data_IF_326602272940
#
_entry.id   IF_326602272940
#
_cell.length_a   1.000
_cell.length_b   1.000
_cell.length_c   1.000
_cell.angle_alpha   90.00
_cell.angle_beta   90.00
_cell.angle_gamma   90.00
#
_symmetry.space_group_name_H-M   'P 1'
#
loop_
_entity.id
_entity.type
_entity.pdbx_description
1 polymer ?
#
# COMPACT_ATOMS: atom_id res chain seq x y z
N UNK A 1 -51.10 2.92 -13.09
CA UNK A 1 -50.12 3.47 -13.54
C UNK A 1 -48.82 3.22 -13.03
N UNK A 2 -47.95 3.00 -13.26
CA UNK A 2 -46.47 2.19 -12.25
C UNK A 2 -45.40 3.21 -13.66
N UNK A 3 -44.88 3.73 -11.90
CA UNK A 3 -43.59 4.14 -12.89
C UNK A 3 -41.85 3.99 -11.92
N UNK A 4 -41.47 2.63 -12.68
CA UNK A 4 -40.03 2.70 -12.32
C UNK A 4 -39.00 3.63 -12.54
N UNK A 5 -38.88 4.10 -11.55
CA UNK A 5 -37.47 4.97 -11.47
C UNK A 5 -35.90 3.72 -11.79
N UNK A 6 -35.23 4.69 -13.02
CA UNK A 6 -33.98 3.34 -13.43
C UNK A 6 -33.09 3.94 -12.60
N UNK A 7 -32.55 3.17 -11.50
CA UNK A 7 -31.40 2.94 -11.21
C UNK A 7 -30.05 3.29 -11.71
N UNK A 8 -30.12 4.25 -11.84
CA UNK A 8 -28.27 4.69 -12.76
C UNK A 8 -27.40 5.01 -11.85
N UNK A 9 -26.14 3.77 -11.32
CA UNK A 9 -25.47 3.97 -10.67
C UNK A 9 -24.00 4.88 -11.67
N UNK A 10 -24.26 5.80 -11.54
CA UNK A 10 -23.35 7.01 -11.89
C UNK A 10 -21.99 6.40 -11.43
N UNK A 11 -21.00 5.84 -12.19
CA UNK A 11 -19.87 5.93 -11.60
C UNK A 11 -19.32 7.12 -11.47
N UNK A 12 -18.44 7.45 -10.28
CA UNK A 12 -17.59 9.12 -10.40
C UNK A 12 -16.66 8.89 -11.26
N UNK A 13 -16.91 9.85 -12.31
CA UNK A 13 -15.41 9.53 -13.06
C UNK A 13 -14.58 10.52 -12.14
N UNK A 14 -13.40 10.31 -12.50
CA UNK A 14 -12.47 10.77 -12.11
C UNK A 14 -11.86 12.05 -12.54
N UNK A 15 -11.24 13.18 -11.72
CA UNK A 15 -10.90 14.47 -12.31
C UNK A 15 -9.85 14.34 -13.77
N UNK A 16 -9.48 13.10 -13.36
CA UNK A 16 -8.08 12.38 -14.82
C UNK A 16 -9.32 12.28 -15.89
N UNK A 17 -9.65 11.33 -15.86
CA UNK A 17 -11.25 11.02 -16.99
C UNK A 17 -12.09 11.89 -17.77
N UNK A 18 -12.03 13.22 -16.51
CA UNK A 18 -12.85 14.51 -16.94
C UNK A 18 -12.61 14.82 -17.69
N UNK A 19 -10.68 15.31 -17.49
CA UNK A 19 -9.61 15.97 -18.21
C UNK A 19 -9.27 15.68 -19.38
N UNK A 20 -9.19 13.87 -19.89
CA UNK A 20 -8.95 13.38 -20.87
C UNK A 20 -9.92 13.44 -21.66
N UNK A 21 -11.48 13.50 -21.25
CA UNK A 21 -12.38 14.10 -21.97
C UNK A 21 -12.85 15.24 -22.64
N UNK A 22 -12.26 16.15 -22.18
CA UNK A 22 -12.42 17.49 -22.25
C UNK A 22 -11.59 17.73 -23.67
N UNK A 23 -11.30 16.94 -24.39
CA UNK A 23 -10.30 17.29 -25.18
C UNK A 23 -9.87 18.67 -25.66
N UNK A 24 -9.10 19.31 -24.54
CA UNK A 24 -8.74 20.65 -24.38
C UNK A 24 -7.05 20.12 -24.91
N UNK A 25 -6.82 21.24 -26.04
CA UNK A 25 -5.20 20.73 -26.21
C UNK A 25 -4.51 22.51 -25.97
N UNK A 26 -5.20 23.06 -24.75
CA UNK A 26 -4.07 24.20 -24.54
C UNK A 26 -3.77 23.60 -22.62
N UNK A 27 -2.86 23.37 -22.79
CA UNK A 27 -1.71 22.90 -21.30
C UNK A 27 -2.64 23.67 -20.28
N UNK A 28 -2.16 24.99 -20.61
CA UNK A 28 -2.55 26.35 -19.30
C UNK A 28 -3.68 25.67 -18.49
N UNK A 29 -5.07 25.28 -18.94
CA UNK A 29 -6.10 24.69 -18.35
C UNK A 29 -5.82 23.58 -17.93
N UNK A 30 -4.88 22.53 -17.78
CA UNK A 30 -4.67 21.41 -16.77
C UNK A 30 -3.78 22.17 -15.59
N UNK A 31 -4.24 21.99 -14.03
CA UNK A 31 -3.48 21.51 -13.72
C UNK A 31 -2.89 19.91 -12.85
N UNK A 32 -1.77 20.10 -12.90
CA UNK A 32 -1.25 18.41 -12.37
C UNK A 32 -0.72 18.65 -11.14
N UNK A 33 -1.08 17.44 -10.16
CA UNK A 33 -0.80 17.06 -9.22
C UNK A 33 -0.39 16.02 -8.58
N UNK A 34 0.13 15.93 -7.61
CA UNK A 34 0.46 14.24 -7.07
C UNK A 34 -0.41 13.90 -6.39
N UNK A 35 -1.52 12.92 -6.37
CA UNK A 35 -2.34 12.18 -5.24
C UNK A 35 -1.79 11.94 -3.84
N UNK A 36 -0.47 11.24 -3.70
CA UNK A 36 -0.33 10.26 -2.74
C UNK A 36 1.35 10.54 -3.06
N UNK A 37 2.06 10.12 -2.28
CA UNK A 37 3.78 9.52 -2.48
C UNK A 37 4.58 10.85 -2.05
N UNK A 38 3.67 12.34 -1.12
CA UNK A 38 4.27 13.57 -0.66
C UNK A 38 5.34 13.09 0.49
N UNK A 39 6.44 14.02 0.32
CA UNK A 39 7.46 14.45 1.19
C UNK A 39 7.57 15.46 2.11
N UNK A 40 6.57 16.41 1.64
CA UNK A 40 6.45 18.07 2.06
C UNK A 40 5.69 17.83 3.21
N UNK A 41 5.73 17.96 4.48
CA UNK A 41 4.98 17.36 5.77
C UNK A 41 3.48 18.87 5.52
N UNK A 42 3.73 20.11 4.77
CA UNK A 42 2.82 21.08 5.05
C UNK A 42 1.60 20.81 4.33
N UNK A 43 1.85 19.70 2.92
CA UNK A 43 0.58 19.47 1.94
C UNK A 43 -0.25 18.49 3.49
N UNK A 44 -1.17 19.21 2.98
CA UNK A 44 -2.57 18.54 3.57
C UNK A 44 -3.00 17.32 3.05
N UNK A 45 -2.37 16.32 2.84
CA UNK A 45 -2.93 15.30 1.93
C UNK A 45 -4.29 14.77 2.19
N UNK A 46 -4.97 14.48 3.52
CA UNK A 46 -6.53 14.24 4.48
C UNK A 46 -7.71 15.17 2.83
N UNK A 47 -7.26 16.03 2.51
CA UNK A 47 -8.10 16.57 1.12
C UNK A 47 -8.12 16.04 0.37
N UNK A 48 -7.27 14.92 -0.04
CA UNK A 48 -7.67 14.41 -1.62
C UNK A 48 -7.52 12.30 -1.49
N UNK A 49 -7.95 12.37 0.10
CA UNK A 49 -7.25 10.74 0.37
C UNK A 49 -8.68 10.57 1.11
N UNK A 50 -9.55 9.70 0.83
CA UNK A 50 -10.59 8.62 0.98
C UNK A 50 -10.04 8.51 2.08
N UNK A 51 -11.13 8.37 3.86
CA UNK A 51 -11.03 7.60 4.83
C UNK A 51 -11.72 6.37 4.80
N UNK A 52 -10.75 5.50 4.92
CA UNK A 52 -11.03 4.05 4.99
C UNK A 52 -11.69 3.32 6.71
N UNK A 53 -13.06 2.94 7.12
CA UNK A 53 -13.40 3.02 8.35
C UNK A 53 -14.26 1.71 8.14
N UNK A 54 -14.35 1.00 9.55
CA UNK A 54 -15.21 -0.16 9.68
C UNK A 54 -17.06 0.02 9.36
N UNK A 55 -16.80 1.58 9.79
CA UNK A 55 -18.77 1.43 9.56
C UNK A 55 -18.74 1.48 8.40
N UNK A 56 -18.19 1.69 7.20
CA UNK A 56 -18.33 0.96 5.60
C UNK A 56 -17.24 0.42 5.29
N UNK A 57 -17.51 -1.45 5.34
CA UNK A 57 -17.17 -2.28 5.34
C UNK A 57 -16.57 -2.92 3.67
N UNK A 58 -17.66 -2.39 2.84
CA UNK A 58 -17.69 -2.73 1.30
C UNK A 58 -16.89 -1.85 0.65
N UNK A 59 -16.30 -0.59 1.68
CA UNK A 59 -14.92 -0.43 0.83
C UNK A 59 -13.67 -0.03 1.54
N UNK A 60 -13.64 -1.59 2.19
CA UNK A 60 -12.32 -2.16 2.67
C UNK A 60 -11.92 -3.38 1.63
N UNK A 61 -10.29 -2.87 1.09
CA UNK A 61 -9.98 -3.89 0.56
C UNK A 61 -9.88 -5.70 0.96
N UNK A 62 -9.79 -6.45 0.50
CA UNK A 62 -9.51 -7.47 0.64
C UNK A 62 -7.94 -7.73 1.68
N UNK A 63 -7.72 -7.72 0.12
CA UNK A 63 -5.65 -7.28 0.53
C UNK A 63 -5.38 -6.20 0.84
N UNK A 64 -4.34 -6.06 2.24
CA UNK A 64 -3.59 -4.75 2.41
C UNK A 64 -2.22 -5.55 2.29
N UNK A 65 -1.38 -4.96 1.76
CA UNK A 65 -0.01 -5.25 1.39
C UNK A 65 0.94 -4.76 0.81
N UNK A 66 2.40 -4.36 2.07
CA UNK A 66 3.32 -3.90 1.87
C UNK A 66 4.09 -4.54 1.32
N UNK A 67 4.97 -4.25 0.17
CA UNK A 67 6.44 -5.06 -0.03
C UNK A 67 7.59 -4.25 0.26
N UNK A 68 8.76 -5.15 0.63
CA UNK A 68 10.22 -4.86 0.43
C UNK A 68 11.06 -5.80 0.09
N UNK A 69 11.79 -5.42 0.88
CA UNK A 69 13.09 -5.84 0.74
C UNK A 69 13.73 -7.12 2.10
N UNK A 70 14.35 -8.24 1.47
CA UNK A 70 15.08 -8.74 2.12
C UNK A 70 15.96 -8.61 3.87
N UNK A 71 16.75 -7.70 2.63
CA UNK A 71 17.90 -6.73 3.72
C UNK A 71 16.86 -5.70 4.99
N UNK A 72 15.58 -5.50 4.61
CA UNK A 72 15.16 -4.39 5.47
C UNK A 72 13.97 -5.17 6.49
N UNK A 73 13.34 -6.47 5.92
CA UNK A 73 12.71 -7.65 6.85
C UNK A 73 13.15 -7.44 8.34
N UNK A 74 14.41 -7.65 8.88
CA UNK A 74 15.10 -7.84 9.85
C UNK A 74 14.57 -6.72 10.83
N UNK A 75 15.10 -5.29 9.99
CA UNK A 75 14.86 -4.13 10.53
C UNK A 75 13.50 -3.88 11.15
N UNK A 76 12.50 -4.20 10.34
CA UNK A 76 11.02 -4.13 10.57
C UNK A 76 10.66 -4.68 12.00
N UNK A 77 11.25 -6.35 11.76
CA UNK A 77 11.29 -6.72 12.98
C UNK A 77 11.80 -6.00 14.31
N UNK A 78 12.64 -5.76 14.32
CA UNK A 78 13.48 -5.16 15.10
C UNK A 78 12.41 -3.76 15.79
N UNK A 79 12.45 -3.00 14.82
CA UNK A 79 11.55 -1.52 14.90
C UNK A 79 10.36 -2.06 15.73
N UNK A 80 9.58 -3.29 15.68
CA UNK A 80 8.47 -3.71 16.07
C UNK A 80 7.08 -2.93 15.02
N UNK A 81 7.52 -2.86 13.51
CA UNK A 81 6.46 -2.67 12.73
C UNK A 81 6.93 -1.28 11.32
N UNK A 82 5.74 -1.47 10.49
CA UNK A 82 6.35 -0.37 9.29
C UNK A 82 5.96 1.05 9.81
N UNK A 83 6.89 2.11 9.61
CA UNK A 83 6.84 3.31 9.95
C UNK A 83 7.45 4.24 8.06
N UNK A 84 6.45 5.25 8.11
CA UNK A 84 6.60 6.03 7.45
C UNK A 84 7.86 6.27 6.50
N UNK A 85 9.03 6.28 7.19
CA UNK A 85 10.80 6.81 6.85
C UNK A 85 10.72 8.47 6.38
N UNK A 86 10.92 8.31 5.01
CA UNK A 86 10.80 9.73 4.80
C UNK A 86 9.81 10.50 3.92
N UNK A 87 8.69 9.44 4.22
CA UNK A 87 7.25 10.18 3.29
C UNK A 87 5.91 10.42 4.14
N UNK A 88 5.31 11.06 3.92
CA UNK A 88 4.20 11.72 5.18
C UNK A 88 3.26 10.46 5.60
N UNK A 89 3.18 8.80 4.41
CA UNK A 89 2.45 7.87 4.71
C UNK A 89 3.39 6.52 3.93
N UNK A 90 2.86 5.34 4.82
CA UNK A 90 3.72 4.20 4.40
C UNK A 90 2.31 3.76 3.36
N UNK A 91 2.90 3.03 2.51
CA UNK A 91 2.16 2.81 1.45
C UNK A 91 1.99 1.26 0.77
N UNK A 92 0.79 0.47 0.62
CA UNK A 92 0.30 -0.83 0.36
C UNK A 92 -0.40 -1.05 -0.64
N UNK A 93 -0.07 -1.74 -1.45
CA UNK A 93 -0.88 -2.10 -2.55
C UNK A 93 -2.40 -3.27 -2.05
N UNK A 94 -3.45 -3.56 -2.84
CA UNK A 94 -4.65 -4.08 -3.01
C UNK A 94 -4.63 -5.20 -2.93
N UNK A 95 -2.91 -5.82 -4.02
CA UNK A 95 -2.64 -7.12 -4.11
C UNK A 95 -1.07 -7.27 -4.28
N UNK A 96 -0.52 -8.38 -4.62
CA UNK A 96 -1.39 -9.94 -5.30
C UNK A 96 -2.06 -10.63 -3.76
N UNK A 97 -3.06 -11.73 -4.18
CA UNK A 97 -3.34 -12.42 -2.65
C UNK A 97 -2.61 -13.14 -2.20
N UNK A 98 -2.52 -13.57 -0.96
CA UNK A 98 -1.60 -14.33 -0.50
C UNK A 98 -1.54 -15.96 -1.02
N UNK A 99 -2.45 -16.57 -1.50
CA UNK A 99 -3.12 -17.82 -2.20
C UNK A 99 -1.85 -17.56 -3.14
N UNK A 100 -2.04 -16.02 -4.22
CA UNK A 100 -0.96 -16.38 -5.54
C UNK A 100 0.27 -16.33 -5.54
N UNK A 101 0.77 -15.93 -3.99
CA UNK A 101 2.22 -15.76 -3.90
C UNK A 101 2.95 -16.95 -3.66
N UNK A 102 2.16 -17.80 -2.75
CA UNK A 102 2.14 -18.85 -2.15
C UNK A 102 2.66 -20.25 -3.40
N UNK A 103 1.72 -20.09 -4.20
CA UNK A 103 1.70 -21.12 -5.47
C UNK A 103 2.64 -20.72 -6.25
N UNK A 104 3.61 -19.78 -5.96
CA UNK A 104 4.45 -19.58 -6.89
C UNK A 104 4.10 -19.35 -8.58
N UNK A 105 2.60 -18.90 -8.83
CA UNK A 105 2.37 -18.60 -9.99
C UNK A 105 2.99 -17.15 -10.35
N UNK A 106 3.99 -17.14 -11.36
CA UNK A 106 4.21 -16.03 -11.64
C UNK A 106 3.35 -14.96 -12.38
N UNK A 107 2.42 -16.17 -13.68
CA UNK A 107 1.39 -15.71 -13.64
C UNK A 107 0.30 -14.86 -13.30
N UNK A 108 -0.23 -15.48 -11.78
CA UNK A 108 -1.21 -14.77 -11.34
C UNK A 108 -0.52 -13.95 -10.30
N UNK A 109 0.37 -13.72 -10.35
CA UNK A 109 1.20 -12.21 -9.78
C UNK A 109 1.10 -10.79 -10.84
N UNK A 110 0.95 -10.99 -12.27
CA UNK A 110 0.49 -10.16 -13.02
C UNK A 110 -0.90 -10.44 -13.51
N UNK A 111 -1.75 -11.70 -12.74
CA UNK A 111 -3.07 -11.13 -13.01
C UNK A 111 -4.00 -9.68 -13.12
N UNK A 112 -4.39 -9.72 -13.97
CA UNK A 112 -5.51 -8.37 -14.02
C UNK A 112 -6.31 -8.42 -12.98
N UNK A 113 -6.80 -7.29 -12.03
CA UNK A 113 -8.02 -7.61 -11.78
C UNK A 113 -9.66 -7.82 -12.86
N UNK A 114 -10.23 -8.80 -12.35
CA UNK A 114 -10.80 -9.04 -13.33
C UNK A 114 -12.02 -8.30 -13.71
N UNK A 115 -11.98 -7.50 -13.42
CA UNK A 115 -13.04 -7.02 -14.17
C UNK A 115 -12.44 -5.81 -14.79
N UNK A 116 -12.05 -5.36 -16.34
CA UNK A 116 -11.98 -4.85 -17.16
C UNK A 116 -11.46 -3.63 -16.84
N UNK A 117 -10.92 -3.39 -15.78
CA UNK A 117 -10.05 -1.20 -15.74
C UNK A 117 -8.65 -1.93 -15.22
N UNK A 118 -7.87 -1.77 -16.53
CA UNK A 118 -6.60 -1.56 -16.45
C UNK A 118 -5.79 -0.98 -15.52
N UNK A 119 -5.88 -0.67 -14.89
CA UNK A 119 -5.35 0.54 -13.88
C UNK A 119 -4.16 -0.47 -13.14
N UNK A 120 -3.61 -0.36 -13.28
CA UNK A 120 -1.74 -1.01 -12.45
C UNK A 120 -1.99 0.19 -11.60
N UNK A 121 -2.68 -0.32 -10.13
CA UNK A 121 -2.38 0.07 -8.98
C UNK A 121 -0.99 -0.29 -8.60
N UNK A 122 -0.14 0.64 -8.50
CA UNK A 122 1.45 0.76 -7.70
C UNK A 122 1.74 1.26 -6.41
N UNK A 123 1.00 0.88 -5.56
CA UNK A 123 0.96 0.73 -3.97
C UNK A 123 2.23 -0.08 -3.97
N UNK A 124 3.02 -0.58 -4.24
CA UNK A 124 4.33 -1.74 -4.17
C UNK A 124 5.44 -1.72 -5.70
N UNK A 125 7.05 -1.83 -5.24
CA UNK A 125 7.33 -1.98 -6.00
C UNK A 125 7.38 -3.99 -6.87
N UNK A 126 7.55 -3.24 -8.20
CA UNK A 126 7.68 -4.97 -8.79
C UNK A 126 8.72 -5.69 -8.14
N UNK A 127 10.25 -5.51 -7.89
CA UNK A 127 10.91 -5.66 -7.40
C UNK A 127 11.29 -5.97 -5.66
N UNK A 128 9.86 -6.32 -5.00
CA UNK A 128 9.64 -6.55 -3.62
C UNK A 128 9.74 -7.83 -3.76
N UNK A 129 10.46 -8.24 -2.59
CA UNK A 129 11.06 -9.64 -2.43
C UNK A 129 10.09 -10.37 -1.44
N UNK A 130 9.59 -9.61 -0.23
CA UNK A 130 9.24 -9.90 0.96
C UNK A 130 8.11 -9.04 0.78
N UNK A 131 6.63 -9.93 1.28
CA UNK A 131 5.26 -9.31 1.19
C UNK A 131 4.84 -9.22 2.70
N UNK A 132 4.37 -8.43 3.00
CA UNK A 132 3.64 -7.82 4.49
C UNK A 132 2.27 -7.36 4.23
N UNK A 133 1.31 -8.57 4.27
CA UNK A 133 0.02 -8.45 4.63
C UNK A 133 -0.65 -7.88 5.91
N UNK A 134 -1.26 -6.94 5.79
CA UNK A 134 -1.78 -6.83 7.46
C UNK A 134 -3.46 -6.78 7.46
N UNK A 135 -3.97 -7.19 8.61
CA UNK A 135 -5.29 -6.91 8.98
C UNK A 135 -5.55 -5.60 9.55
N UNK A 136 -6.11 -5.53 7.63
CA UNK A 136 -6.53 -3.95 7.93
C UNK A 136 -7.85 -3.39 9.34
N UNK A 137 -8.56 -4.59 9.11
CA UNK A 137 -9.93 -4.37 10.48
C UNK A 137 -9.12 -4.68 11.78
N UNK A 138 -8.35 -5.38 12.22
CA UNK A 138 -8.21 -5.25 13.04
C UNK A 138 -6.73 -4.04 13.36
N UNK A 139 -6.18 -3.10 12.38
CA UNK A 139 -5.35 -1.86 12.49
C UNK A 139 -6.23 -0.95 12.92
N UNK A 140 -7.69 -0.84 12.46
CA UNK A 140 -8.65 0.15 12.11
C UNK A 140 -9.71 0.15 13.45
N UNK A 141 -9.56 -1.17 13.70
CA UNK A 141 -10.52 -0.98 15.51
C UNK A 141 -9.64 -0.81 16.19
N UNK A 142 -7.93 -0.80 16.18
CA UNK A 142 -6.87 -0.42 17.00
C UNK A 142 -7.40 1.36 16.68
N UNK A 143 -7.75 1.85 16.20
CA UNK A 143 -7.42 3.08 16.11
C UNK A 143 -6.54 3.81 14.78
N UNK A 144 -5.95 2.57 13.95
CA UNK A 144 -5.07 3.43 12.96
C UNK A 144 -5.24 3.58 11.87
N UNK A 145 -4.74 5.29 11.57
CA UNK A 145 -5.59 5.33 10.11
C UNK A 145 -5.53 4.98 9.43
N UNK A 146 -6.48 4.59 8.24
CA UNK A 146 -6.09 4.10 6.65
C UNK A 146 -6.34 4.79 5.83
N UNK A 147 -6.22 4.82 4.41
CA UNK A 147 -7.05 6.04 3.45
C UNK A 147 -6.84 5.32 1.99
N UNK A 148 -7.42 5.65 1.27
CA UNK A 148 -7.66 5.24 -0.36
C UNK A 148 -7.18 6.44 -0.65
N UNK A 149 -6.35 6.64 -2.03
CA UNK A 149 -5.89 7.40 -2.70
C UNK A 149 -6.74 7.47 -4.40
N UNK A 150 -6.77 8.21 -4.99
CA UNK A 150 -7.33 8.52 -6.02
C UNK A 150 -7.41 7.11 -6.86
N UNK A 151 -5.92 6.87 -7.03
CA UNK A 151 -5.26 5.88 -8.02
C UNK A 151 -5.18 4.14 -7.51
N UNK A 152 -6.52 4.21 -6.19
CA UNK A 152 -6.29 3.03 -5.05
C UNK A 152 -5.57 2.41 -3.90
N UNK A 153 -4.20 3.20 -4.17
CA UNK A 153 -3.28 3.13 -3.02
C UNK A 153 -3.48 3.71 -1.50
N UNK A 154 -3.81 2.18 -0.82
CA UNK A 154 -3.74 2.08 0.59
C UNK A 154 -2.61 2.96 1.30
N UNK A 155 -3.18 4.11 2.18
CA UNK A 155 -1.76 4.48 2.86
C UNK A 155 -2.28 4.62 4.29
N UNK A 156 -1.27 4.60 4.92
CA UNK A 156 -0.86 4.51 6.65
C UNK A 156 -0.33 5.69 6.99
N UNK A 157 -0.70 6.43 8.41
CA UNK A 157 0.71 7.29 9.19
C UNK A 157 1.15 6.16 10.39
N UNK A 158 0.16 5.25 10.37
CA UNK A 158 0.38 4.24 12.05
C UNK A 158 -0.24 5.04 12.48
N UNK A 159 0.21 4.52 13.95
CA UNK A 159 0.05 5.49 15.10
C UNK A 159 0.86 5.42 16.22
N UNK A 160 0.86 6.40 17.18
CA UNK A 160 2.46 6.60 17.79
C UNK A 160 2.57 5.73 18.79
N UNK A 161 3.57 5.03 19.10
CA UNK A 161 4.09 3.84 19.76
C UNK A 161 4.85 5.38 21.24
N UNK A 162 4.14 5.44 22.32
CA UNK A 162 4.82 6.42 23.75
C UNK A 162 6.03 5.80 24.01
N UNK A 163 7.01 5.05 23.66
CA UNK A 163 7.74 4.17 24.21
C UNK A 163 9.06 4.44 23.28
N UNK A 164 8.49 4.78 21.94
CA UNK A 164 9.23 4.79 20.38
C UNK A 164 9.47 6.75 20.35
N UNK A 165 10.76 7.43 20.38
CA UNK A 165 11.03 8.37 19.41
C UNK A 165 11.20 9.11 18.19
N UNK A 166 11.17 9.34 17.77
CA UNK A 166 11.79 9.92 16.22
C UNK A 166 11.84 11.67 16.28
N UNK A 167 13.08 12.25 16.65
CA UNK A 167 13.18 13.57 16.08
C UNK A 167 12.42 14.32 17.27
N UNK A 168 12.07 14.12 18.84
CA UNK A 168 11.72 14.41 19.56
C UNK A 168 10.00 14.55 19.52
N UNK A 169 9.38 13.37 18.82
CA UNK A 169 8.12 13.60 18.51
C UNK A 169 7.93 11.71 18.48
N UNK A 170 6.64 11.18 19.48
CA UNK A 170 6.31 9.54 19.40
C UNK A 170 6.52 9.42 17.52
N UNK A 171 7.21 8.49 17.65
CA UNK A 171 7.41 7.35 16.08
C UNK A 171 5.97 7.20 16.16
N UNK A 172 5.46 7.30 14.92
CA UNK A 172 4.50 6.43 14.66
C UNK A 172 4.64 4.94 13.78
N UNK A 173 4.17 4.16 13.65
CA UNK A 173 3.76 2.90 13.07
C UNK A 173 2.64 1.81 13.11
N UNK A 174 2.79 1.43 12.05
CA UNK A 174 1.95 -0.11 12.01
C UNK A 174 2.49 -1.37 12.39
N UNK A 175 1.92 -1.36 13.33
CA UNK A 175 2.68 -2.40 14.50
C UNK A 175 2.84 -3.73 13.99
N UNK A 176 3.61 -4.71 14.41
CA UNK A 176 3.74 -6.27 14.21
C UNK A 176 2.19 -6.84 14.60
N UNK A 177 1.49 -6.64 15.55
CA UNK A 177 0.54 -6.91 15.69
C UNK A 177 -0.82 -6.69 14.81
N UNK A 178 -0.65 -6.02 14.14
CA UNK A 178 -1.34 -5.65 12.64
C UNK A 178 -1.07 -6.71 11.20
N UNK A 179 -0.04 -7.47 11.94
CA UNK A 179 0.52 -8.18 10.64
C UNK A 179 -0.26 -9.87 10.49
N UNK A 180 -1.19 -10.29 9.91
CA UNK A 180 -1.51 -10.76 9.12
C UNK A 180 -0.19 -12.13 8.99
N UNK A 181 0.23 -12.01 7.76
CA UNK A 181 1.13 -13.09 7.62
C UNK A 181 2.29 -12.01 6.77
N UNK A 182 3.91 -13.03 6.59
CA UNK A 182 4.71 -12.08 5.89
C UNK A 182 5.33 -13.14 4.74
N UNK A 183 5.31 -12.91 3.90
CA UNK A 183 5.67 -13.74 2.91
C UNK A 183 6.88 -13.98 2.17
N UNK A 184 8.09 -14.72 1.66
CA UNK A 184 8.87 -14.13 0.68
C UNK A 184 8.94 -14.85 -0.68
N UNK A 185 8.85 -14.19 -1.62
CA UNK A 185 8.36 -14.53 -2.77
C UNK A 185 9.12 -14.98 -3.79
N UNK A 186 10.19 -14.73 -3.69
CA UNK A 186 11.67 -14.25 -4.71
C UNK A 186 12.54 -15.44 -4.71
N UNK A 187 12.92 -16.00 -3.08
CA UNK A 187 13.88 -17.11 -2.96
C UNK A 187 12.98 -18.52 -2.64
N UNK A 188 11.28 -18.69 -3.25
CA UNK A 188 10.95 -19.67 -2.95
C UNK A 188 10.85 -19.78 -1.25
N UNK A 189 11.31 -19.41 -0.25
CA UNK A 189 10.66 -19.53 1.18
C UNK A 189 9.53 -19.64 1.49
N UNK A 190 8.70 -18.95 1.15
CA UNK A 190 7.07 -19.15 1.66
C UNK A 190 6.81 -18.28 2.62
N UNK A 191 5.86 -18.77 3.49
CA UNK A 191 5.80 -18.11 4.48
C UNK A 191 7.14 -18.09 5.56
N UNK A 192 7.03 -16.39 6.66
CA UNK A 192 8.31 -16.10 7.19
C UNK A 192 7.84 -15.97 8.63
N UNK A 193 6.82 -15.75 8.64
CA UNK A 193 5.70 -15.00 9.75
C UNK A 193 4.67 -15.36 9.78
N UNK A 194 3.55 -15.29 10.81
CA UNK A 194 2.09 -15.62 10.82
C UNK A 194 1.96 -14.82 12.14
N UNK A 195 1.03 -14.26 12.10
CA UNK A 195 0.08 -13.80 13.82
C UNK A 195 0.70 -13.84 14.75
N UNK A 196 2.17 -12.81 14.76
CA UNK A 196 2.94 -12.89 15.87
C UNK A 196 4.27 -13.79 16.51
N UNK A 197 3.97 -14.59 15.01
CA UNK A 197 4.82 -16.34 15.09
C UNK A 197 6.00 -16.28 13.72
N UNK A 198 7.25 -16.28 14.11
CA UNK A 198 8.09 -16.39 13.00
C UNK A 198 8.28 -17.70 12.95
N UNK A 199 8.28 -17.92 11.44
CA UNK A 199 8.34 -19.67 11.14
C UNK A 199 9.77 -19.98 10.39
N UNK A 200 10.40 -18.92 10.01
CA UNK A 200 11.71 -19.50 9.78
C UNK A 200 11.99 -17.92 9.70
N UNK A 201 13.26 -17.84 9.62
CA UNK A 201 14.19 -16.83 9.36
C UNK A 201 14.93 -16.50 7.84
N UNK A 202 15.05 -15.24 7.28
CA UNK A 202 16.11 -15.42 5.89
C UNK A 202 17.03 -15.55 6.06
N UNK A 203 17.56 -16.56 5.08
CA UNK A 203 18.88 -16.72 5.47
C UNK A 203 20.00 -15.61 5.08
N UNK A 204 21.49 -15.26 5.86
CA UNK A 204 22.05 -14.23 5.92
C UNK A 204 22.32 -13.69 4.47
N UNK A 205 22.59 -14.51 3.48
CA UNK A 205 22.95 -14.69 2.27
C UNK A 205 21.78 -13.92 0.95
N UNK A 206 20.57 -13.45 1.84
CA UNK A 206 20.07 -12.74 0.90
C UNK A 206 19.90 -11.60 1.68
N UNK A 207 20.09 -11.46 2.87
CA UNK A 207 19.69 -10.19 3.74
C UNK A 207 21.11 -9.34 2.90
N UNK A 208 22.20 -10.33 3.14
CA UNK A 208 23.34 -9.33 2.75
C UNK A 208 23.37 -8.79 1.19
N UNK A 209 22.76 -9.30 0.44
CA UNK A 209 22.77 -9.28 -1.22
C UNK A 209 21.77 -7.72 -1.15
N UNK A 210 22.08 -7.19 -0.49
CA UNK A 210 21.20 -5.86 -0.43
C UNK A 210 20.11 -5.60 -1.27
N UNK A 211 19.68 -4.11 -0.86
CA UNK A 211 18.51 -3.57 -2.34
C UNK A 211 18.76 -3.61 -3.67
N UNK A 212 18.55 -3.87 -4.46
CA UNK A 212 18.38 -4.15 -5.64
C UNK A 212 18.78 -2.52 -6.19
N UNK A 213 19.14 -1.85 -6.52
CA UNK A 213 19.85 -0.48 -6.43
C UNK A 213 19.15 0.23 -7.60
N UNK A 214 17.94 0.80 -7.53
CA UNK A 214 17.78 1.35 -8.70
C UNK A 214 18.28 2.17 -9.33
N UNK A 215 18.77 2.29 -10.94
CA UNK A 215 19.72 2.30 -11.91
C UNK A 215 18.78 4.27 -11.98
N UNK A 216 18.99 4.35 -11.01
CA UNK A 216 18.93 6.46 -10.70
C UNK A 216 20.16 6.77 -11.64
N UNK A 217 19.82 6.73 -12.72
CA UNK A 217 21.42 7.76 -13.33
C UNK A 217 20.41 9.18 -13.33
N UNK A 218 21.37 9.73 -12.71
CA UNK A 218 20.59 11.21 -12.32
C UNK A 218 21.16 11.83 -13.66
N UNK A 219 20.29 12.12 -14.83
CA UNK A 219 20.84 13.16 -15.87
C UNK A 219 20.92 14.37 -15.09
N UNK A 220 22.30 14.82 -15.38
CA UNK A 220 22.65 16.72 -14.94
C UNK A 220 22.12 17.31 -15.87
#
# INVERSE_FOLDING_TARGET
VLESAPATSEAQQTATDQALAANDADPSHFLIRATQGHSIKTVDAASFLEPLSLADESKLPDTVVHGTFHSTWPVILQSGGLRCMGRNHIHFATGPSLEAVLVQDEDAVQAKPANGDAQVISGMRRDAQVLIYVDIRKALAAGVPFWRSENGVILSEGIPIPQKEENGEAAKFVSLDFFDVVAERKAGLGKLWERGQVLQELPEHLIKKGNPKGNFKGRR
#
